data_IF_250019037675
#
_entry.id   IF_250019037675
#
_cell.length_a   1.000
_cell.length_b   1.000
_cell.length_c   1.000
_cell.angle_alpha   90.00
_cell.angle_beta   90.00
_cell.angle_gamma   90.00
#
_symmetry.space_group_name_H-M   'P 1'
#
loop_
_entity.id
_entity.type
_entity.pdbx_description
1 polymer ?
#
# COMPACT_ATOMS: atom_id res chain seq x y z
N UNK A 1 1.67 62.48 -55.12
CA UNK A 1 0.66 62.40 -54.17
C UNK A 1 -0.55 61.74 -54.33
N UNK A 2 -1.29 61.43 -53.43
CA UNK A 2 -2.34 60.58 -52.82
C UNK A 2 -1.89 59.07 -53.38
N UNK A 3 -1.78 57.93 -51.84
CA UNK A 3 -2.62 57.18 -51.74
C UNK A 3 -3.92 56.79 -51.84
N UNK A 4 -5.22 56.24 -51.73
CA UNK A 4 -4.76 55.07 -51.21
C UNK A 4 -5.60 54.09 -52.35
N UNK A 5 -5.94 52.65 -52.09
CA UNK A 5 -6.29 51.49 -51.01
C UNK A 5 -6.07 50.29 -51.37
N UNK A 6 -6.65 49.67 -50.84
CA UNK A 6 -6.33 48.07 -51.03
C UNK A 6 -7.83 47.35 -51.30
N UNK A 7 -8.04 46.27 -51.98
CA UNK A 7 -8.94 45.43 -51.73
C UNK A 7 -8.59 44.13 -51.96
N UNK A 8 -8.72 43.50 -50.79
CA UNK A 8 -8.76 42.02 -50.60
C UNK A 8 -9.83 41.42 -51.37
N UNK A 9 -9.61 39.65 -51.61
CA UNK A 9 -10.49 38.85 -51.80
C UNK A 9 -9.68 37.31 -52.35
N UNK A 10 -10.26 36.52 -51.12
CA UNK A 10 -9.78 35.84 -50.72
C UNK A 10 -10.04 34.62 -51.82
N UNK A 11 -8.92 33.57 -52.02
CA UNK A 11 -9.75 32.17 -52.76
C UNK A 11 -9.25 31.08 -51.68
N UNK A 12 -9.67 30.06 -51.08
CA UNK A 12 -8.77 29.46 -49.89
C UNK A 12 -8.21 28.24 -50.76
N UNK A 13 -7.02 27.71 -50.86
CA UNK A 13 -6.47 26.38 -50.96
C UNK A 13 -6.42 25.66 -49.99
N UNK A 14 -7.42 24.83 -50.49
CA UNK A 14 -7.40 23.61 -49.36
C UNK A 14 -6.66 22.42 -49.38
N UNK A 15 -5.61 22.97 -48.63
CA UNK A 15 -4.46 21.57 -48.57
C UNK A 15 -4.86 21.13 -47.28
N UNK A 16 -5.53 19.80 -47.56
CA UNK A 16 -5.86 18.58 -46.51
C UNK A 16 -4.98 18.27 -45.95
N UNK A 17 -3.72 18.46 -44.88
CA UNK A 17 -2.66 18.51 -44.38
C UNK A 17 -2.92 17.47 -43.25
N UNK A 18 -2.82 16.20 -43.38
CA UNK A 18 -3.58 15.03 -42.33
C UNK A 18 -2.10 15.35 -41.80
N UNK A 19 -2.44 16.19 -40.70
CA UNK A 19 -1.92 15.91 -39.64
C UNK A 19 -2.06 14.63 -38.47
N UNK A 20 -1.78 13.51 -39.22
CA UNK A 20 -1.66 12.33 -38.14
C UNK A 20 -1.11 12.81 -36.66
N UNK A 21 -1.39 13.60 -35.61
CA UNK A 21 -1.19 13.50 -34.08
C UNK A 21 -1.54 12.72 -33.48
N UNK A 22 -0.97 11.79 -34.07
CA UNK A 22 -0.58 10.28 -32.63
C UNK A 22 -0.25 10.94 -32.09
N UNK A 23 -1.34 10.56 -31.12
CA UNK A 23 -0.92 11.12 -29.61
C UNK A 23 -0.52 9.65 -29.18
N UNK A 24 0.61 9.50 -28.87
CA UNK A 24 1.26 8.43 -28.20
C UNK A 24 0.71 8.53 -27.04
N UNK A 25 -0.19 8.39 -26.13
CA UNK A 25 -0.23 7.82 -25.40
C UNK A 25 0.72 6.66 -24.59
N UNK A 26 2.18 7.48 -24.34
CA UNK A 26 3.52 6.27 -23.70
C UNK A 26 2.32 6.25 -22.55
N UNK A 27 2.16 5.51 -21.90
CA UNK A 27 1.67 4.92 -20.88
C UNK A 27 3.22 4.11 -20.79
N UNK A 28 3.81 5.46 -19.86
CA UNK A 28 4.95 5.33 -18.98
C UNK A 28 4.75 3.84 -17.96
N UNK A 29 5.43 3.32 -18.02
CA UNK A 29 5.33 1.74 -17.43
C UNK A 29 5.98 1.93 -16.04
N UNK A 30 5.61 2.60 -15.39
CA UNK A 30 6.43 3.25 -14.40
C UNK A 30 7.21 1.99 -13.60
N UNK A 31 8.02 2.27 -13.87
CA UNK A 31 9.08 0.57 -13.47
C UNK A 31 9.24 0.22 -11.78
N UNK A 32 8.67 -0.97 -10.95
CA UNK A 32 8.26 -1.38 -10.42
C UNK A 32 9.57 -1.11 -9.24
N UNK A 33 8.77 -0.57 -8.21
CA UNK A 33 9.85 0.11 -6.78
C UNK A 33 10.38 -1.77 -6.46
N UNK A 34 11.73 -0.67 -6.54
CA UNK A 34 12.68 -1.95 -5.74
C UNK A 34 13.18 -1.98 -4.49
N UNK A 35 12.00 -2.86 -3.88
CA UNK A 35 11.82 -2.89 -2.25
C UNK A 35 12.07 -1.52 -1.48
N UNK A 36 11.09 -0.63 -1.73
CA UNK A 36 11.29 0.58 -1.44
C UNK A 36 9.52 1.01 -1.17
N UNK A 37 9.41 2.47 -0.58
CA UNK A 37 8.60 3.14 0.02
C UNK A 37 8.11 4.16 -0.26
N UNK A 38 7.26 5.16 -1.28
CA UNK A 38 7.14 6.51 -1.15
C UNK A 38 5.86 7.23 -0.73
N UNK A 39 6.78 8.21 0.15
CA UNK A 39 5.58 8.87 1.02
C UNK A 39 5.60 10.17 1.23
N UNK A 40 5.12 11.29 0.65
CA UNK A 40 5.75 12.56 1.34
C UNK A 40 6.54 13.07 0.01
N UNK A 41 6.94 12.86 -1.33
CA UNK A 41 7.56 12.72 -2.46
C UNK A 41 9.49 12.71 -2.02
N UNK A 42 9.23 11.37 -0.91
CA UNK A 42 10.74 10.59 -0.29
C UNK A 42 10.46 9.34 -0.40
N UNK A 43 11.76 8.83 -0.68
CA UNK A 43 11.71 7.46 -1.08
C UNK A 43 12.47 6.71 0.16
N UNK A 44 12.04 5.49 0.67
CA UNK A 44 12.61 5.08 1.76
C UNK A 44 12.98 3.57 1.63
N UNK A 45 14.39 3.18 1.55
CA UNK A 45 14.58 1.85 1.02
C UNK A 45 14.36 0.30 2.18
N UNK A 46 13.64 -0.28 1.87
CA UNK A 46 13.40 -1.36 2.94
C UNK A 46 14.20 -2.44 3.02
N UNK A 47 14.59 -2.15 3.96
CA UNK A 47 15.59 -3.46 4.41
C UNK A 47 14.72 -4.92 4.89
N UNK A 48 13.75 -4.70 5.52
CA UNK A 48 13.01 -6.13 5.91
C UNK A 48 11.56 -6.26 5.55
N UNK A 49 11.44 -7.82 5.48
CA UNK A 49 10.12 -8.14 5.71
C UNK A 49 9.84 -9.01 6.85
N UNK A 50 9.03 -8.61 7.93
CA UNK A 50 8.29 -9.42 9.29
C UNK A 50 6.87 -9.79 9.13
N UNK A 51 6.50 -11.25 9.29
CA UNK A 51 5.14 -11.77 9.56
C UNK A 51 4.76 -12.04 10.51
N UNK A 52 3.44 -11.65 10.83
CA UNK A 52 2.75 -11.96 12.07
C UNK A 52 1.54 -12.39 11.60
N UNK A 53 1.64 -14.07 12.54
CA UNK A 53 0.52 -15.12 12.48
C UNK A 53 -0.44 -14.75 13.40
N UNK A 54 -2.24 -14.16 13.78
CA UNK A 54 -2.67 -14.01 14.33
C UNK A 54 -4.05 -15.16 14.41
N UNK A 55 -4.00 -15.99 13.35
CA UNK A 55 -4.69 -16.92 13.06
C UNK A 55 -6.23 -17.04 12.83
N UNK A 56 -7.41 -17.36 13.23
CA UNK A 56 -8.63 -17.58 12.93
C UNK A 56 -8.97 -15.97 13.39
N UNK A 57 -9.91 -15.53 12.46
CA UNK A 57 -10.33 -13.76 12.89
C UNK A 57 -12.01 -13.89 12.87
N UNK A 58 -12.95 -13.62 13.59
CA UNK A 58 -14.23 -13.10 13.24
C UNK A 58 -14.64 -11.00 12.94
N UNK A 59 -15.18 -11.16 11.81
CA UNK A 59 -15.81 -9.53 11.55
C UNK A 59 -17.12 -9.66 12.57
N UNK A 60 -17.86 -10.86 13.18
CA UNK A 60 -18.73 -10.52 13.91
C UNK A 60 -19.09 -12.08 14.70
N UNK A 61 -19.53 -12.84 15.20
CA UNK A 61 -19.50 -13.88 16.05
C UNK A 61 -19.12 -15.26 15.26
N UNK A 62 -18.77 -15.14 13.82
CA UNK A 62 -18.23 -16.65 13.23
C UNK A 62 -16.51 -16.50 12.71
N UNK A 63 -16.13 -17.25 12.76
CA UNK A 63 -14.54 -17.29 12.51
C UNK A 63 -14.44 -17.29 10.88
N UNK A 64 -14.86 -16.06 10.17
CA UNK A 64 -14.76 -16.71 8.52
C UNK A 64 -13.34 -16.38 7.73
N UNK A 65 -12.67 -15.32 8.49
CA UNK A 65 -11.25 -15.05 8.03
C UNK A 65 -9.82 -15.67 8.91
N UNK A 66 -8.79 -15.59 7.80
CA UNK A 66 -7.25 -15.70 8.66
C UNK A 66 -7.00 -14.36 8.59
N UNK A 67 -6.00 -13.97 9.71
CA UNK A 67 -5.93 -13.05 9.86
C UNK A 67 -4.04 -12.73 9.80
N UNK A 68 -3.66 -12.07 8.97
CA UNK A 68 -1.91 -12.14 9.13
C UNK A 68 -1.34 -10.68 8.54
N UNK A 69 -0.01 -10.52 9.79
CA UNK A 69 0.09 -9.05 9.83
C UNK A 69 1.68 -9.42 9.12
N UNK A 70 1.81 -8.07 8.18
CA UNK A 70 3.00 -8.11 8.05
C UNK A 70 3.44 -6.09 8.36
N UNK A 71 4.78 -6.86 8.37
CA UNK A 71 5.64 -5.44 8.96
C UNK A 71 6.57 -5.08 7.57
N UNK A 72 6.89 -3.95 6.91
CA UNK A 72 7.92 -3.56 5.91
C UNK A 72 8.36 -2.21 6.45
N UNK A 73 10.00 -2.52 6.82
CA UNK A 73 10.80 -1.60 7.43
C UNK A 73 12.11 -1.26 6.89
N UNK A 74 13.18 -0.07 6.80
CA UNK A 74 14.28 -0.03 6.69
C UNK A 74 15.63 -0.55 7.84
N UNK A 75 14.94 -1.18 8.48
CA UNK A 75 15.66 -1.59 9.58
C UNK A 75 16.26 -2.93 8.82
N UNK A 76 17.90 -3.13 8.71
CA UNK A 76 18.67 -4.56 7.99
C UNK A 76 18.69 -5.88 9.10
N UNK A 77 18.15 -5.80 10.42
CA UNK A 77 18.05 -6.90 11.07
C UNK A 77 17.15 -6.69 12.44
N UNK A 78 16.16 -6.98 12.97
CA UNK A 78 15.81 -7.33 14.01
C UNK A 78 16.16 -6.88 15.14
N UNK A 79 17.50 -6.42 15.30
CA UNK A 79 18.04 -5.64 16.42
C UNK A 79 17.94 -4.02 16.45
N UNK A 80 18.06 -3.84 14.91
CA UNK A 80 18.34 -1.99 14.30
C UNK A 80 17.05 -1.48 14.80
N UNK A 81 17.13 -0.62 15.63
CA UNK A 81 15.59 0.74 15.75
C UNK A 81 15.70 1.48 14.28
N UNK A 82 13.82 0.49 13.94
CA UNK A 82 13.76 1.42 12.34
C UNK A 82 13.25 2.91 12.58
N UNK A 83 13.88 3.57 11.56
CA UNK A 83 12.83 4.96 11.41
C UNK A 83 11.43 4.77 10.28
N UNK A 84 11.16 3.44 9.83
CA UNK A 84 10.12 3.61 8.60
C UNK A 84 8.92 2.09 9.25
N UNK A 85 8.37 2.00 9.81
CA UNK A 85 7.67 0.96 9.70
C UNK A 85 6.02 0.96 8.71
N UNK A 86 6.25 0.10 7.74
CA UNK A 86 4.26 0.35 7.53
C UNK A 86 4.14 -1.20 7.75
N UNK A 87 2.92 -0.83 8.57
CA UNK A 87 2.10 -2.09 9.52
C UNK A 87 0.90 -2.47 8.49
N UNK A 88 1.01 -3.86 7.96
CA UNK A 88 -0.30 -4.18 7.17
C UNK A 88 -1.09 -5.50 7.86
N UNK A 89 -2.19 -5.31 7.83
CA UNK A 89 -3.17 -6.63 8.71
C UNK A 89 -4.09 -7.09 7.48
N UNK A 90 -3.71 -8.31 6.92
CA UNK A 90 -4.57 -8.98 5.65
C UNK A 90 -5.40 -9.66 6.42
N UNK A 91 -6.67 -9.24 5.75
CA UNK A 91 -7.86 -11.19 6.14
C UNK A 91 -8.12 -11.42 5.21
N UNK A 92 -7.83 -13.29 5.15
CA UNK A 92 -8.28 -13.53 3.52
C UNK A 92 -9.75 -14.54 4.07
N UNK A 93 -10.47 -15.19 3.40
CA UNK A 93 -11.46 -15.85 3.65
C UNK A 93 -11.03 -17.21 3.92
N UNK A 94 -11.44 -18.02 4.92
CA UNK A 94 -11.17 -19.62 5.39
C UNK A 94 -10.39 -19.15 7.03
N UNK A 95 -10.02 -20.56 7.53
CA UNK A 95 -9.76 -20.55 8.96
C UNK A 95 -8.32 -20.90 8.68
N UNK A 96 -7.85 -21.28 7.76
CA UNK A 96 -6.64 -22.46 8.02
C UNK A 96 -5.09 -22.11 7.64
N UNK A 97 -5.00 -21.17 6.53
CA UNK A 97 -3.46 -20.70 6.36
C UNK A 97 -3.98 -19.00 5.71
N UNK A 98 -2.75 -18.59 5.82
CA UNK A 98 -2.68 -17.40 4.70
C UNK A 98 -2.62 -17.39 3.61
N UNK A 99 -3.69 -16.78 2.39
CA UNK A 99 -4.15 -17.16 0.95
C UNK A 99 -3.20 -15.59 0.79
N UNK A 100 -2.87 -15.94 -0.74
CA UNK A 100 -2.01 -14.69 -1.46
C UNK A 100 -3.11 -14.24 -2.29
N UNK A 101 -3.23 -12.59 -2.62
CA UNK A 101 -4.01 -11.76 -3.65
C UNK A 101 -4.20 -10.76 -3.44
N UNK A 102 -4.65 -9.70 -4.08
CA UNK A 102 -4.84 -8.94 -3.66
C UNK A 102 -6.54 -8.51 -2.35
N UNK A 103 -5.86 -6.98 -1.59
CA UNK A 103 -6.45 -6.99 -0.52
C UNK A 103 -7.44 -5.52 -0.45
N UNK A 104 -8.38 -5.59 -0.90
CA UNK A 104 -9.31 -4.33 -0.70
C UNK A 104 -9.62 -3.53 0.47
N UNK A 105 -9.71 -2.34 0.38
CA UNK A 105 -10.11 -1.10 1.77
C UNK A 105 -11.03 -2.33 3.00
N UNK A 106 -10.76 -2.24 4.01
CA UNK A 106 -11.86 -3.06 4.91
C UNK A 106 -12.66 -1.75 5.69
N UNK A 107 -13.18 -0.89 5.36
CA UNK A 107 -14.11 0.37 6.26
C UNK A 107 -15.11 -0.35 7.35
N UNK A 108 -14.79 -1.39 7.93
CA UNK A 108 -15.40 -1.95 8.93
C UNK A 108 -15.45 -0.87 10.12
N UNK A 109 -14.87 -0.44 10.58
CA UNK A 109 -14.89 0.82 11.47
C UNK A 109 -16.29 1.48 11.39
N UNK A 110 -16.73 1.40 9.95
CA UNK A 110 -17.43 2.91 9.91
C UNK A 110 -19.14 2.19 9.54
N UNK A 111 -19.60 0.61 9.25
CA UNK A 111 -20.34 -0.14 9.15
C UNK A 111 -20.73 -0.86 10.78
N UNK A 112 -22.24 -1.58 10.26
CA UNK A 112 -22.51 -2.71 11.31
C UNK A 112 -21.73 -3.83 11.12
N UNK A 113 -21.68 -4.46 12.46
CA UNK A 113 -21.04 -5.44 12.24
C UNK A 113 -21.37 -7.11 11.32
N UNK A 114 -22.72 -6.91 11.05
CA UNK A 114 -23.66 -7.58 10.85
C UNK A 114 -23.37 -7.35 9.06
N UNK A 115 -23.20 -6.48 8.79
CA UNK A 115 -23.20 -5.58 7.34
C UNK A 115 -21.44 -6.07 7.18
N UNK A 116 -20.46 -5.33 7.66
CA UNK A 116 -19.27 -5.76 7.77
C UNK A 116 -19.18 -7.37 7.75
N UNK A 117 -19.45 -8.18 8.45
CA UNK A 117 -19.28 -9.58 7.75
C UNK A 117 -20.34 -10.24 6.69
N UNK A 118 -21.24 -9.32 6.36
CA UNK A 118 -22.20 -9.53 4.87
C UNK A 118 -20.93 -9.25 3.77
N UNK A 119 -20.50 -7.96 3.53
CA UNK A 119 -19.34 -7.25 2.74
C UNK A 119 -18.08 -8.45 2.77
N UNK A 120 -17.62 -8.72 3.57
CA UNK A 120 -16.83 -9.21 3.02
C UNK A 120 -16.50 -10.74 3.42
N UNK A 121 -17.50 -11.31 3.73
CA UNK A 121 -17.31 -12.79 4.12
C UNK A 121 -16.73 -14.07 3.17
N UNK A 122 -16.39 -13.47 1.76
CA UNK A 122 -15.66 -13.82 1.16
C UNK A 122 -14.58 -13.43 0.39
N UNK A 123 -14.51 -12.16 0.93
CA UNK A 123 -13.29 -11.05 0.47
C UNK A 123 -11.72 -11.32 0.71
N UNK A 124 -11.02 -10.75 0.21
CA UNK A 124 -9.70 -10.33 0.90
C UNK A 124 -9.69 -9.04 0.98
N UNK A 125 -9.38 -8.76 2.36
CA UNK A 125 -9.67 -7.20 2.91
C UNK A 125 -8.30 -6.62 3.77
N UNK A 126 -7.91 -5.74 3.84
CA UNK A 126 -6.83 -5.32 5.06
C UNK A 126 -7.99 -3.83 5.62
N UNK A 127 -7.51 -3.76 7.12
CA UNK A 127 -8.09 -2.91 7.95
C UNK A 127 -6.47 -2.31 9.33
N UNK A 128 -6.98 -1.56 9.67
CA UNK A 128 -6.35 -0.82 10.96
C UNK A 128 -4.41 -0.79 10.58
N UNK A 129 -4.33 -1.01 9.01
CA UNK A 129 -2.98 -0.94 8.49
C UNK A 129 -2.48 0.68 8.75
N UNK A 130 -1.47 0.84 8.34
CA UNK A 130 -0.68 2.27 8.74
C UNK A 130 0.49 2.67 8.40
N UNK A 131 1.21 3.55 8.49
CA UNK A 131 2.43 4.33 8.24
C UNK A 131 2.77 4.23 9.66
N UNK A 132 4.00 3.77 10.20
CA UNK A 132 4.81 4.59 11.65
C UNK A 132 5.81 5.58 10.70
N UNK A 133 5.91 6.80 11.19
CA UNK A 133 7.58 7.31 10.47
C UNK A 133 8.43 8.21 10.92
N UNK A 134 9.63 7.88 11.86
CA UNK A 134 10.02 8.78 12.99
C UNK A 134 10.02 10.04 12.07
N UNK A 135 9.50 10.98 12.90
CA UNK A 135 9.40 12.67 12.15
C UNK A 135 10.36 13.41 12.93
N UNK A 136 10.38 13.26 14.35
CA UNK A 136 11.73 14.23 14.79
C UNK A 136 13.20 13.81 15.01
N UNK A 137 13.05 12.54 14.22
CA UNK A 137 14.47 12.13 14.37
C UNK A 137 15.35 11.37 15.50
N UNK A 138 15.25 11.07 16.47
CA UNK A 138 15.15 10.82 18.17
C UNK A 138 15.58 9.24 17.90
N UNK A 139 15.40 8.45 17.06
CA UNK A 139 15.08 6.79 16.88
C UNK A 139 14.44 6.68 17.57
N UNK A 140 13.03 6.75 18.15
CA UNK A 140 11.77 6.44 18.57
C UNK A 140 10.44 6.38 17.48
N UNK A 141 9.74 5.34 17.33
CA UNK A 141 8.65 5.54 16.94
C UNK A 141 7.89 6.01 17.94
N UNK A 142 6.61 6.86 18.13
CA UNK A 142 5.37 7.49 18.84
C UNK A 142 4.05 6.74 18.09
N UNK A 143 3.64 6.02 18.71
CA UNK A 143 2.04 5.80 17.74
C UNK A 143 1.15 6.72 18.20
N UNK A 144 1.23 7.53 18.90
CA UNK A 144 0.57 8.51 19.07
C UNK A 144 0.56 10.42 18.22
N UNK A 145 1.83 9.88 17.91
CA UNK A 145 2.02 11.55 17.14
C UNK A 145 2.55 10.70 15.43
N UNK A 146 3.00 9.94 15.39
CA UNK A 146 3.72 9.65 14.09
C UNK A 146 3.08 8.37 13.51
N UNK A 147 1.94 7.68 13.32
CA UNK A 147 0.78 6.97 13.16
C UNK A 147 0.35 7.61 12.20
N UNK A 148 0.10 7.56 10.44
CA UNK A 148 -0.51 7.36 9.67
C UNK A 148 -1.61 6.55 9.62
N UNK A 149 -2.91 6.76 9.56
CA UNK A 149 -4.02 5.01 9.29
C UNK A 149 -4.27 5.22 8.01
N UNK A 150 -3.81 4.20 6.70
CA UNK A 150 -4.49 3.95 5.53
C UNK A 150 -6.38 4.31 5.79
N UNK A 151 -6.77 4.77 4.61
CA UNK A 151 -8.16 4.79 4.50
C UNK A 151 -8.77 4.62 3.07
N UNK A 152 -7.59 4.01 2.10
CA UNK A 152 -8.26 3.36 0.90
C UNK A 152 -6.45 2.99 -0.01
N UNK A 153 -7.33 2.41 -0.82
CA UNK A 153 -6.36 1.14 -1.59
C UNK A 153 -6.59 -0.64 -1.53
N UNK A 154 -5.02 -0.53 -2.01
CA UNK A 154 -5.06 -1.97 -2.44
C UNK A 154 -3.90 -2.47 -2.10
N UNK A 155 -3.67 -3.73 -1.25
CA UNK A 155 -2.71 -4.67 -1.02
C UNK A 155 -2.89 -5.81 -2.11
N UNK A 156 -1.47 -5.85 -2.80
CA UNK A 156 -1.29 -7.62 -3.07
C UNK A 156 0.17 -8.09 -2.91
N UNK A 157 -0.29 -9.44 -2.12
CA UNK A 157 0.57 -10.09 -1.52
C UNK A 157 0.79 -10.97 -2.87
N UNK A 158 2.06 -11.96 -3.49
CA UNK A 158 2.12 -12.75 -4.07
C UNK A 158 3.59 -13.54 -3.48
N UNK A 159 3.46 -14.65 -3.59
CA UNK A 159 4.79 -15.31 -3.63
C UNK A 159 4.31 -16.67 -2.64
N UNK A 160 5.22 -17.11 -1.77
CA UNK A 160 4.90 -18.39 -1.36
C UNK A 160 6.23 -18.53 0.56
N UNK A 161 5.20 -18.57 1.55
CA UNK A 161 6.19 -18.44 2.76
C UNK A 161 7.40 -19.10 2.42
N UNK A 162 8.66 -18.98 2.78
CA UNK A 162 8.78 -17.64 3.65
C UNK A 162 8.96 -15.92 2.49
N UNK A 163 9.13 -16.61 1.06
CA UNK A 163 9.13 -16.04 0.32
C UNK A 163 8.46 -14.88 -0.37
N UNK A 164 8.01 -14.00 0.07
CA UNK A 164 6.42 -13.01 -0.62
C UNK A 164 6.99 -12.01 -1.56
N UNK A 165 6.03 -11.56 -2.49
CA UNK A 165 5.84 -9.67 -2.95
C UNK A 165 4.62 -8.64 -2.21
N UNK A 166 5.33 -8.31 -1.60
CA UNK A 166 4.46 -6.94 -1.05
C UNK A 166 3.93 -6.02 -2.10
N UNK A 167 3.09 -5.63 -2.83
CA UNK A 167 2.93 -4.21 -3.68
C UNK A 167 1.62 -3.53 -3.00
N UNK A 168 2.00 -2.51 -2.44
CA UNK A 168 0.96 -1.65 -1.87
C UNK A 168 0.69 0.06 -2.40
N UNK A 169 -0.68 0.10 -3.03
CA UNK A 169 -0.70 1.38 -3.30
C UNK A 169 -1.81 2.18 -2.49
N UNK A 170 -2.04 2.54 -1.78
CA UNK A 170 -3.22 3.02 -0.88
C UNK A 170 -2.83 4.85 -0.89
N UNK A 171 -3.75 5.20 0.31
CA UNK A 171 -4.00 6.81 0.34
C UNK A 171 -4.32 6.64 2.49
N UNK A 172 -3.22 7.55 2.86
CA UNK A 172 -3.67 7.51 4.23
C UNK A 172 -4.25 8.34 4.74
N UNK A 173 -4.86 8.66 5.89
CA UNK A 173 -5.72 9.87 6.44
C UNK A 173 -5.70 11.57 6.10
N UNK A 174 -4.13 11.81 5.70
CA UNK A 174 -3.77 13.40 5.16
C UNK A 174 -4.31 12.89 3.85
N UNK A 175 -4.66 12.31 3.06
CA UNK A 175 -5.33 12.30 1.80
C UNK A 175 -4.04 12.10 0.73
N UNK A 176 -2.40 11.78 1.81
CA UNK A 176 -1.26 11.68 0.68
C UNK A 176 -1.64 10.13 0.31
N UNK A 177 -0.93 9.98 -1.42
CA UNK A 177 -0.42 8.28 -1.38
C UNK A 177 0.53 8.11 -0.74
N UNK A 178 0.42 6.67 -0.38
CA UNK A 178 2.08 5.98 -0.44
C UNK A 178 1.67 4.77 -1.70
N UNK A 179 2.83 4.42 -1.54
CA UNK A 179 3.52 3.25 -2.73
C UNK A 179 4.38 2.55 -1.82
N UNK A 180 4.35 1.08 -1.74
CA UNK A 180 5.39 0.40 -1.23
C UNK A 180 5.41 -1.09 -2.39
N UNK A 181 7.05 -1.42 -2.74
CA UNK A 181 6.75 -2.63 -3.24
C UNK A 181 7.71 -3.46 -2.04
N UNK A 182 8.00 -4.67 -1.94
CA UNK A 182 9.41 -5.62 -1.13
C UNK A 182 8.73 -6.63 -1.31
N UNK A 183 9.99 -7.42 -2.03
CA UNK A 183 10.04 -8.59 -2.32
C UNK A 183 11.66 -8.97 -1.42
N UNK A 184 11.39 -10.15 -0.89
CA UNK A 184 12.27 -11.15 -0.41
C UNK A 184 11.61 -12.04 0.39
N UNK A 185 12.96 -12.63 1.49
CA UNK A 185 12.17 -13.95 2.53
C UNK A 185 11.69 -13.02 3.82
N UNK A 186 10.44 -12.98 4.74
CA UNK A 186 9.94 -12.76 5.44
C UNK A 186 10.60 -13.53 7.01
N UNK A 187 10.51 -12.77 7.78
CA UNK A 187 10.94 -13.54 9.03
C UNK A 187 9.70 -13.47 9.88
N UNK A 188 9.13 -14.67 10.20
CA UNK A 188 8.24 -14.92 11.57
C UNK A 188 8.69 -14.58 12.59
N UNK A 189 7.70 -13.64 13.43
CA UNK A 189 7.98 -13.31 14.84
C UNK A 189 6.79 -13.48 15.15
N UNK A 190 7.21 -13.37 16.89
CA UNK A 190 6.09 -13.86 18.35
C UNK A 190 6.13 -12.35 19.14
N UNK A 191 4.29 -12.18 18.63
CA UNK A 191 4.10 -10.65 19.59
C UNK A 191 3.71 -11.25 20.97
N UNK A 192 4.20 -11.39 21.67
CA UNK A 192 3.66 -11.06 23.44
C UNK A 192 2.39 -10.56 23.76
N UNK A 193 1.44 -10.74 24.62
CA UNK A 193 -0.01 -10.15 24.92
C UNK A 193 0.52 -8.88 25.29
N UNK A 194 1.63 -9.06 26.01
CA UNK A 194 2.20 -7.94 26.75
C UNK A 194 3.04 -6.77 26.19
N UNK A 195 2.18 -5.73 25.24
CA UNK A 195 2.70 -4.58 25.01
C UNK A 195 3.88 -4.45 23.99
N UNK A 196 4.99 -4.91 24.37
CA UNK A 196 6.41 -4.24 24.02
C UNK A 196 7.48 -4.87 23.80
N UNK A 197 7.43 -6.59 23.68
CA UNK A 197 8.54 -7.46 23.22
C UNK A 197 8.37 -7.88 21.83
N UNK A 198 8.83 -7.86 20.90
CA UNK A 198 8.72 -8.36 19.62
C UNK A 198 10.29 -9.68 19.77
N UNK A 199 9.06 -11.12 20.16
CA UNK A 199 10.44 -11.92 20.03
C UNK A 199 10.70 -12.76 18.96
N UNK A 200 11.47 -12.69 18.20
CA UNK A 200 11.50 -13.94 17.09
C UNK A 200 11.47 -15.29 17.64
N UNK A 201 10.62 -15.65 16.71
CA UNK A 201 10.71 -17.28 17.12
C UNK A 201 11.74 -17.78 16.55
N UNK A 202 12.87 -18.56 17.36
CA UNK A 202 13.47 -19.76 16.64
C UNK A 202 13.14 -20.90 16.28
N UNK A 203 13.21 -21.31 15.04
CA UNK A 203 13.15 -23.04 15.12
C UNK A 203 14.30 -23.48 15.38
#
# INVERSE_FOLDING_TARGET
>A
MKKPMACLRLLPLFFFSLFLASCHDDDEEVAPLSNQLEYDSRTYDLGMGLTYDFGPFALHSEKTHYAQGILLTDAKSVNQKPNIVLRLYLFNPGTNVPVTGTFEFGDVKNMPSDRAAAKYRWKNFFLNSGLLLDLNKDQELDPDQEYFEIRNGSITLSGTAPDYTVNCNVILETGKPLKAQFKGTFIPITVSSSGDDLTSSRS
#
